data_IF_840791753355
#
_entry.id   IF_840791753355
#
_cell.length_a   1.000
_cell.length_b   1.000
_cell.length_c   1.000
_cell.angle_alpha   90.00
_cell.angle_beta   90.00
_cell.angle_gamma   90.00
#
_symmetry.space_group_name_H-M   'P 1'
#
loop_
_entity.id
_entity.type
_entity.pdbx_description
1 polymer ?
#
# COMPACT_ATOMS: atom_id res chain seq x y z
N UNK A 1 -26.37 -11.61 -7.69
CA UNK A 1 -26.58 -12.61 -7.00
C UNK A 1 -25.63 -12.51 -5.88
N UNK A 2 -25.70 -12.97 -4.47
CA UNK A 2 -24.64 -12.58 -3.54
C UNK A 2 -24.12 -13.93 -3.22
N UNK A 3 -22.75 -14.10 -3.61
CA UNK A 3 -21.92 -15.68 -3.27
C UNK A 3 -22.53 -15.31 -1.72
N UNK A 4 -22.51 -17.23 -1.54
CA UNK A 4 -22.67 -17.56 -0.42
C UNK A 4 -20.97 -17.25 0.81
N UNK A 5 -21.32 -16.91 2.14
CA UNK A 5 -20.08 -16.86 2.94
C UNK A 5 -18.96 -17.82 2.97
N UNK A 6 -19.18 -19.26 2.61
CA UNK A 6 -18.31 -19.80 2.51
C UNK A 6 -17.57 -19.42 0.97
N UNK A 7 -18.25 -19.59 -0.03
CA UNK A 7 -17.61 -19.43 -0.94
C UNK A 7 -16.35 -18.06 -0.94
N UNK A 8 -17.05 -16.89 -0.38
CA UNK A 8 -16.68 -15.86 -0.13
C UNK A 8 -15.12 -15.96 0.52
N UNK A 9 -14.86 -16.58 1.58
CA UNK A 9 -13.80 -17.03 2.39
C UNK A 9 -12.79 -18.14 1.65
N UNK A 10 -13.40 -18.61 0.07
CA UNK A 10 -12.33 -19.13 -0.66
C UNK A 10 -11.82 -18.46 -1.79
N UNK A 11 -12.35 -17.23 -1.89
CA UNK A 11 -11.81 -15.81 -3.14
C UNK A 11 -10.41 -15.59 -2.48
N UNK A 12 -10.16 -14.98 -1.12
CA UNK A 12 -8.86 -14.85 -0.61
C UNK A 12 -8.18 -15.67 -0.15
N UNK A 13 -8.59 -17.19 -0.09
CA UNK A 13 -7.46 -18.11 0.29
C UNK A 13 -6.48 -18.40 -0.81
N UNK A 14 -7.21 -18.05 -2.06
CA UNK A 14 -6.16 -18.18 -3.75
C UNK A 14 -5.64 -17.39 -4.26
N UNK A 15 -5.79 -16.16 -3.11
CA UNK A 15 -4.88 -15.00 -3.81
C UNK A 15 -3.55 -14.84 -3.21
N UNK A 16 -2.60 -14.73 -4.45
CA UNK A 16 -1.46 -14.85 -4.03
C UNK A 16 -0.34 -13.38 -4.35
N UNK A 17 -1.28 -12.94 -5.11
CA UNK A 17 -0.21 -11.25 -5.14
C UNK A 17 -1.87 -10.04 -5.36
N UNK A 18 -1.11 -8.92 -4.39
CA UNK A 18 -2.40 -7.99 -4.40
C UNK A 18 -1.56 -6.53 -4.66
N UNK A 19 -1.58 -5.83 -5.32
CA UNK A 19 -1.39 -4.44 -5.44
C UNK A 19 -2.64 -3.52 -5.02
N UNK A 20 -2.09 -3.03 -3.48
CA UNK A 20 -2.64 -1.47 -2.66
C UNK A 20 -2.15 -0.27 -3.43
N UNK A 21 -2.80 0.27 -3.97
CA UNK A 21 -3.24 1.72 -4.75
C UNK A 21 -3.52 2.84 -4.04
N UNK A 22 -3.29 4.39 -3.99
CA UNK A 22 -3.98 5.20 -3.74
C UNK A 22 -3.00 6.49 -3.16
N UNK A 23 -3.48 7.21 -2.70
CA UNK A 23 -2.88 8.84 -2.95
C UNK A 23 -1.91 8.72 -1.11
N UNK A 24 -0.99 9.25 -0.48
CA UNK A 24 -0.76 9.13 0.68
C UNK A 24 -1.76 9.89 1.77
N UNK A 25 -2.27 9.04 2.65
CA UNK A 25 -2.89 9.31 4.18
C UNK A 25 -3.90 8.46 3.91
N UNK A 26 -3.92 7.50 2.66
CA UNK A 26 -5.27 6.72 2.79
C UNK A 26 -5.21 5.17 3.64
N UNK A 27 -4.09 5.32 4.21
CA UNK A 27 -3.81 4.09 5.19
C UNK A 27 -3.53 2.64 4.45
N UNK A 28 -3.03 2.83 2.98
CA UNK A 28 -2.51 1.77 2.06
C UNK A 28 -1.27 1.03 3.23
N UNK A 29 -0.37 1.27 4.05
CA UNK A 29 0.35 0.26 4.49
C UNK A 29 -0.27 -0.15 5.89
N UNK A 30 -0.93 0.38 6.15
CA UNK A 30 -1.87 -0.02 7.39
C UNK A 30 -2.52 -1.48 6.96
N UNK A 31 -3.62 -1.56 5.56
CA UNK A 31 -4.22 -2.54 4.84
C UNK A 31 -3.42 -3.50 4.88
N UNK A 32 -2.50 -3.31 4.26
CA UNK A 32 -1.34 -4.44 3.66
C UNK A 32 -0.63 -5.21 5.04
N UNK A 33 -0.20 -4.24 6.07
CA UNK A 33 -0.03 -5.19 7.08
C UNK A 33 -0.95 -5.95 7.66
N UNK A 34 -1.97 -5.41 7.71
CA UNK A 34 -2.96 -6.37 8.16
C UNK A 34 -3.79 -7.60 7.25
N UNK A 35 -3.87 -7.11 5.89
CA UNK A 35 -4.26 -8.41 4.82
C UNK A 35 -2.75 -9.12 4.89
N UNK A 36 -1.62 -8.79 4.82
CA UNK A 36 -0.82 -9.55 5.09
C UNK A 36 -0.50 -10.52 6.60
N UNK A 37 -1.01 -10.41 7.38
CA UNK A 37 -1.23 -11.45 8.68
C UNK A 37 -2.10 -12.26 8.85
N UNK A 38 -3.41 -12.05 7.88
CA UNK A 38 -4.52 -12.89 7.88
C UNK A 38 -4.22 -13.94 6.64
N UNK A 39 -4.19 -13.53 5.68
CA UNK A 39 -3.45 -14.64 4.76
C UNK A 39 -2.25 -14.83 4.35
N UNK A 40 -1.38 -14.35 5.28
CA UNK A 40 -0.07 -14.98 5.48
C UNK A 40 0.90 -14.62 4.17
N UNK A 41 0.70 -13.50 3.40
CA UNK A 41 1.94 -12.91 2.76
C UNK A 41 2.49 -12.14 2.70
N UNK A 42 3.91 -12.04 2.04
CA UNK A 42 4.75 -11.13 2.55
C UNK A 42 4.51 -9.89 1.87
N UNK A 43 5.05 -8.88 2.76
CA UNK A 43 4.20 -7.50 2.26
C UNK A 43 5.74 -6.53 2.21
N UNK A 44 5.30 -5.96 0.27
CA UNK A 44 6.39 -5.01 0.32
C UNK A 44 6.55 -3.51 0.44
N UNK A 45 6.20 -2.24 1.11
CA UNK A 45 6.41 -1.00 1.26
C UNK A 45 7.23 -0.55 0.53
N UNK A 46 6.80 0.07 -0.94
CA UNK A 46 7.33 0.53 -2.05
C UNK A 46 8.30 1.52 -1.45
N UNK A 47 7.73 2.63 -0.40
CA UNK A 47 8.22 3.85 0.02
C UNK A 47 9.37 2.93 0.60
N UNK A 48 9.63 2.10 1.66
CA UNK A 48 10.89 1.55 1.90
C UNK A 48 11.58 0.92 1.08
N UNK A 49 11.29 0.84 -0.06
CA UNK A 49 12.36 0.40 -1.43
C UNK A 49 12.36 1.90 -1.87
N UNK A 50 11.63 2.68 -1.94
CA UNK A 50 11.96 3.69 -2.51
C UNK A 50 13.53 5.09 -1.34
N UNK A 51 13.23 4.76 -0.59
CA UNK A 51 14.27 5.14 0.78
C UNK A 51 15.25 4.60 1.45
N UNK A 52 16.13 5.07 1.32
CA UNK A 52 17.25 4.82 2.49
C UNK A 52 16.65 5.76 3.60
N UNK A 53 17.62 5.40 4.69
CA UNK A 53 17.85 6.14 6.15
C UNK A 53 17.93 7.86 5.59
N UNK A 54 17.25 8.47 6.63
CA UNK A 54 17.27 9.88 6.40
C UNK A 54 16.30 10.40 5.37
N UNK A 55 15.67 9.93 4.55
CA UNK A 55 14.11 10.34 3.78
C UNK A 55 14.89 10.34 2.01
N UNK A 56 16.47 10.09 1.83
CA UNK A 56 17.67 9.81 0.98
C UNK A 56 16.70 8.44 -0.19
N UNK A 57 16.51 9.48 -1.28
CA UNK A 57 15.47 8.54 -2.45
C UNK A 57 17.04 7.11 -3.25
N UNK A 58 16.96 6.37 -3.76
CA UNK A 58 17.77 5.40 -4.18
C UNK A 58 17.32 5.83 -5.67
N UNK A 59 17.02 7.19 -6.00
CA UNK A 59 16.59 7.08 -7.42
C UNK A 59 15.67 6.35 -8.55
N UNK A 60 14.94 6.75 -9.04
CA UNK A 60 13.66 5.92 -9.77
C UNK A 60 14.63 4.53 -10.55
N UNK A 61 15.13 4.78 -11.39
CA UNK A 61 15.66 3.66 -11.96
C UNK A 61 15.64 2.15 -11.49
N UNK A 62 16.49 2.73 -10.51
CA UNK A 62 17.19 1.52 -9.39
C UNK A 62 15.92 0.97 -8.70
N UNK A 63 14.87 2.00 -7.81
CA UNK A 63 13.49 1.47 -7.29
C UNK A 63 13.24 0.68 -8.61
N UNK A 64 12.71 0.94 -9.45
CA UNK A 64 11.72 0.53 -10.78
C UNK A 64 12.12 -0.91 -10.77
N UNK A 65 13.68 -0.85 -11.06
CA UNK A 65 14.08 -2.50 -11.17
C UNK A 65 13.90 -3.43 -9.96
N UNK A 66 14.17 -2.99 -8.86
CA UNK A 66 13.86 -3.54 -7.50
C UNK A 66 12.63 -4.13 -7.23
N UNK A 67 11.25 -3.22 -7.62
CA UNK A 67 10.32 -3.23 -7.63
C UNK A 67 9.48 -4.63 -8.45
N UNK A 68 10.30 -4.14 -10.22
CA UNK A 68 10.19 -5.29 -11.22
C UNK A 68 10.60 -6.73 -11.08
N UNK A 69 11.58 -6.81 -10.28
CA UNK A 69 12.24 -8.19 -9.97
C UNK A 69 11.26 -8.78 -8.73
N UNK A 70 10.36 -7.84 -7.75
CA UNK A 70 9.45 -8.52 -6.47
C UNK A 70 8.35 -8.62 -7.36
N UNK A 71 8.00 -8.32 -8.49
CA UNK A 71 6.68 -8.62 -9.20
C UNK A 71 6.62 -9.96 -9.57
N UNK A 72 7.74 -10.61 -9.77
CA UNK A 72 8.17 -12.26 -10.03
C UNK A 72 8.21 -12.67 -9.26
N UNK A 73 8.40 -12.56 -8.37
CA UNK A 73 8.00 -13.25 -7.07
C UNK A 73 6.32 -14.17 -6.80
N UNK A 74 6.49 -15.13 -6.68
CA UNK A 74 4.96 -15.96 -6.80
C UNK A 74 3.62 -15.07 -6.04
N UNK A 75 4.44 -14.61 -4.64
CA UNK A 75 3.32 -14.18 -3.31
C UNK A 75 3.79 -13.12 -2.58
N UNK A 76 3.08 -11.89 -3.02
CA UNK A 76 3.20 -10.85 -2.65
C UNK A 76 1.82 -9.91 -1.79
N UNK A 77 2.11 -8.89 -1.43
CA UNK A 77 1.00 -7.92 -0.66
C UNK A 77 2.21 -6.50 -1.39
N UNK A 78 1.94 -5.60 -2.12
CA UNK A 78 2.90 -4.47 -2.74
C UNK A 78 1.96 -3.12 -2.69
N UNK A 79 2.14 -2.51 -1.68
CA UNK A 79 1.58 -0.98 -1.18
C UNK A 79 2.26 0.08 -1.90
N UNK A 80 1.74 0.83 -2.72
CA UNK A 80 2.66 1.90 -3.05
C UNK A 80 1.81 2.36 -4.52
N UNK A 81 2.09 3.93 -4.72
CA UNK A 81 1.46 4.38 -5.85
C UNK A 81 2.30 4.79 -6.93
N UNK A 82 3.59 3.83 -7.38
CA UNK A 82 4.65 4.08 -8.16
C UNK A 82 3.74 3.85 -9.79
N UNK A 83 3.54 5.22 -10.48
CA UNK A 83 2.96 4.52 -11.77
C UNK A 83 3.79 4.11 -13.29
N UNK A 84 5.30 4.11 -12.55
CA UNK A 84 6.40 3.97 -13.62
C UNK A 84 6.42 2.57 -13.37
N UNK A 85 5.82 1.77 -12.62
CA UNK A 85 5.61 0.29 -12.40
C UNK A 85 4.14 0.18 -12.40
N UNK A 86 3.64 0.42 -12.44
CA UNK A 86 1.96 0.44 -11.93
C UNK A 86 1.45 -0.81 -13.18
N UNK A 87 1.50 -0.80 -14.30
CA UNK A 87 1.09 -1.35 -15.40
C UNK A 87 1.53 -2.96 -15.01
N UNK A 88 2.93 -3.34 -14.93
CA UNK A 88 3.12 -4.87 -14.34
C UNK A 88 3.09 -4.90 -13.04
N UNK A 89 2.99 -4.15 -12.40
CA UNK A 89 1.83 -4.89 -10.86
C UNK A 89 0.70 -5.09 -10.97
N UNK A 90 -0.20 -4.49 -11.64
CA UNK A 90 -1.81 -4.62 -11.93
C UNK A 90 -1.98 -6.32 -12.53
N UNK A 91 -0.92 -6.02 -13.93
CA UNK A 91 -0.82 -7.16 -14.55
C UNK A 91 -0.34 -8.71 -13.63
N UNK A 92 0.03 -8.48 -12.61
CA UNK A 92 0.71 -9.74 -12.05
C UNK A 92 -0.04 -10.02 -10.91
N UNK A 93 -1.38 -9.35 -11.17
CA UNK A 93 -2.37 -9.45 -9.39
C UNK A 93 -3.00 -10.05 -9.97
N UNK A 94 -3.31 -10.56 -8.44
CA UNK A 94 -4.93 -11.54 -8.39
C UNK A 94 -5.81 -10.26 -8.20
N UNK A 95 -5.21 -9.62 -7.17
CA UNK A 95 -6.31 -8.45 -6.85
C UNK A 95 -5.92 -6.91 -6.37
N UNK A 96 -6.42 -6.29 -6.91
CA UNK A 96 -6.37 -5.13 -7.03
C UNK A 96 -7.01 -3.71 -5.91
N UNK A 97 -6.16 -2.78 -5.01
CA UNK A 97 -7.18 -2.42 -3.90
C UNK A 97 -7.01 -0.69 -3.96
N UNK A 98 -8.16 -0.16 -4.69
CA UNK A 98 -7.53 1.44 -5.22
C UNK A 98 -8.20 2.62 -3.87
N UNK A 99 -7.70 2.42 -2.90
CA UNK A 99 -8.32 3.39 -1.85
C UNK A 99 -8.13 5.17 -2.68
N UNK A 100 -9.47 4.77 -3.52
CA UNK A 100 -9.66 6.80 -4.26
C UNK A 100 -10.47 7.47 -2.93
N UNK A 101 -9.58 7.81 -1.95
CA UNK A 101 -10.02 8.33 -0.62
C UNK A 101 -10.12 10.28 -1.23
N UNK A 102 -11.36 11.39 -1.27
CA UNK A 102 -10.62 12.63 -1.00
C UNK A 102 -9.92 12.93 -0.45
N UNK A 103 -8.98 14.29 -0.73
CA UNK A 103 -8.26 15.11 -0.35
C UNK A 103 -8.32 15.63 0.81
N UNK A 104 -9.53 15.88 1.28
CA UNK A 104 -9.26 16.14 2.70
C UNK A 104 -9.48 15.23 3.87
N UNK A 105 -9.79 13.73 3.30
CA UNK A 105 -9.90 12.49 4.17
C UNK A 105 -8.50 12.13 4.04
N UNK A 106 -7.53 12.14 2.93
CA UNK A 106 -5.91 12.19 3.36
C UNK A 106 -5.58 12.95 3.83
N UNK A 107 -5.65 14.33 3.66
CA UNK A 107 -4.86 15.07 4.87
C UNK A 107 -5.24 15.13 6.21
N UNK A 108 -6.03 14.67 6.48
CA UNK A 108 -6.61 14.08 7.75
C UNK A 108 -6.09 12.39 8.29
N UNK A 109 -5.70 11.96 7.28
CA UNK A 109 -4.88 10.59 7.47
C UNK A 109 -3.56 10.80 7.88
N UNK A 110 -2.97 12.07 7.02
CA UNK A 110 -1.54 12.60 6.79
C UNK A 110 -1.57 13.01 8.56
N UNK A 111 -2.37 14.11 9.28
CA UNK A 111 -2.19 14.74 10.21
C UNK A 111 -2.70 13.71 11.54
N UNK A 112 -3.45 12.86 11.26
CA UNK A 112 -3.98 11.46 12.24
C UNK A 112 -2.28 10.72 12.65
N UNK A 113 -1.51 10.84 11.61
CA UNK A 113 -0.94 9.58 11.60
C UNK A 113 0.34 10.75 12.05
N UNK A 114 0.73 11.90 11.66
CA UNK A 114 1.55 12.42 12.53
C UNK A 114 1.34 12.90 14.07
N UNK A 115 0.12 13.21 14.55
CA UNK A 115 -0.14 13.20 15.88
C UNK A 115 0.29 12.02 16.81
N UNK A 116 -0.13 10.98 16.29
CA UNK A 116 0.10 9.53 16.55
C UNK A 116 1.46 8.95 16.82
N UNK A 117 2.25 9.45 15.98
CA UNK A 117 3.75 8.96 15.55
C UNK A 117 4.71 9.79 15.62
N UNK A 118 4.63 11.43 15.98
CA UNK A 118 5.51 12.46 16.15
C UNK A 118 7.07 12.04 16.76
N UNK A 119 8.12 12.24 16.20
CA UNK A 119 9.01 11.61 16.29
C UNK A 119 9.43 10.37 16.17
N UNK A 120 9.11 9.32 16.33
CA UNK A 120 9.24 7.86 16.51
C UNK A 120 9.26 7.62 14.63
N UNK A 121 10.35 6.52 14.92
CA UNK A 121 10.76 6.12 13.33
C UNK A 121 9.50 4.82 12.90
N UNK A 122 9.76 5.32 11.35
CA UNK A 122 8.55 4.63 10.69
C UNK A 122 8.66 3.05 10.46
N UNK A 123 8.38 2.25 10.74
CA UNK A 123 7.85 1.11 10.76
C UNK A 123 8.27 0.10 9.28
N UNK A 124 7.50 0.94 8.02
CA UNK A 124 7.74 0.73 6.57
C UNK A 124 8.97 1.33 6.17
N UNK A 125 9.69 2.22 6.57
CA UNK A 125 10.89 2.93 6.06
C UNK A 125 11.82 3.39 7.43
N UNK A 126 12.97 1.97 7.43
CA UNK A 126 13.67 2.01 8.71
C UNK A 126 14.88 3.78 8.69
N UNK A 127 15.10 3.85 9.65
CA UNK A 127 16.43 5.05 9.52
C UNK A 127 15.74 6.74 9.49
N UNK A 128 14.19 6.27 8.88
CA UNK A 128 13.24 7.84 8.89
C UNK A 128 12.24 7.60 9.85
N UNK A 129 12.10 9.21 10.62
CA UNK A 129 11.41 9.62 11.27
C UNK A 129 10.39 10.11 10.94
N UNK A 130 8.85 10.05 11.67
CA UNK A 130 7.41 10.70 11.09
C UNK A 130 8.11 12.22 11.55
N UNK A 131 7.51 12.81 10.33
CA UNK A 131 7.43 14.05 10.40
C UNK A 131 6.61 14.78 9.74
N UNK A 132 6.14 16.01 9.50
CA UNK A 132 4.88 16.72 8.89
C UNK A 132 5.38 17.58 7.90
N UNK A 133 5.80 17.41 6.70
CA UNK A 133 6.32 18.11 5.70
C UNK A 133 5.21 19.19 4.94
N UNK A 134 4.78 20.38 5.20
CA UNK A 134 4.26 21.09 4.55
C UNK A 134 4.27 20.89 2.80
N UNK A 135 5.46 20.57 2.37
CA UNK A 135 5.39 20.49 1.07
C UNK A 135 5.27 18.85 0.26
N UNK A 136 5.02 18.41 1.01
CA UNK A 136 4.46 16.47 0.85
C UNK A 136 2.98 16.97 0.89
N UNK A 137 2.44 17.67 2.08
CA UNK A 137 0.84 18.17 2.14
C UNK A 137 0.28 19.07 0.57
N UNK A 138 1.36 19.76 0.41
CA UNK A 138 0.85 20.68 -0.90
C UNK A 138 1.04 19.32 -2.34
N UNK A 139 1.96 18.29 -2.52
CA UNK A 139 2.11 17.53 -3.63
C UNK A 139 1.19 16.32 -3.44
N UNK A 140 0.41 16.32 -1.65
CA UNK A 140 -0.58 15.50 -1.83
C UNK A 140 -1.77 16.19 -2.29
N UNK A 141 -2.26 17.42 -2.04
CA UNK A 141 -3.31 18.13 -2.75
C UNK A 141 -3.54 18.30 -4.04
N UNK A 142 -2.27 18.54 -4.71
CA UNK A 142 -1.81 18.54 -6.15
C UNK A 142 -2.38 17.08 -7.51
N UNK A 143 -1.87 16.09 -6.01
CA UNK A 143 -1.75 14.69 -6.47
C UNK A 143 -3.14 14.00 -7.53
N UNK A 144 -4.32 14.55 -6.59
CA UNK A 144 -5.85 14.33 -6.91
C UNK A 144 -5.99 14.83 -8.16
N UNK A 145 -5.35 15.46 -8.94
CA UNK A 145 -5.39 16.33 -10.42
C UNK A 145 -4.52 15.51 -11.49
N UNK A 146 -3.34 14.75 -10.77
CA UNK A 146 -2.48 14.21 -11.67
C UNK A 146 -2.27 12.96 -11.75
N UNK A 147 -2.16 12.75 -10.88
CA UNK A 147 -2.12 11.36 -10.64
C UNK A 147 -3.23 10.05 -10.47
N UNK A 148 -4.36 11.02 -10.05
CA UNK A 148 -5.70 10.49 -9.98
C UNK A 148 -5.88 9.50 -11.63
N UNK A 149 -5.63 11.03 -12.64
CA UNK A 149 -6.26 10.12 -13.60
C UNK A 149 -5.51 9.26 -14.45
N UNK A 150 -4.04 9.28 -14.54
CA UNK A 150 -3.74 8.13 -15.17
C UNK A 150 -4.08 7.12 -14.17
N UNK A 151 -4.24 6.79 -12.93
CA UNK A 151 -4.61 5.69 -12.59
C UNK A 151 -5.42 5.56 -12.97
N UNK A 152 -6.59 6.02 -12.79
CA UNK A 152 -8.23 5.80 -13.34
C UNK A 152 -7.81 5.11 -15.13
N UNK A 153 -7.00 5.88 -16.19
CA UNK A 153 -6.71 5.59 -17.31
C UNK A 153 -6.45 4.05 -17.31
N UNK A 154 -4.65 3.63 -16.33
CA UNK A 154 -4.85 2.68 -16.27
C UNK A 154 -5.27 1.61 -15.83
N UNK A 155 -6.26 1.60 -14.81
CA UNK A 155 -7.37 0.86 -14.26
C UNK A 155 -8.38 0.17 -15.27
N UNK A 156 -8.51 1.43 -16.42
CA UNK A 156 -9.69 0.99 -17.37
C UNK A 156 -8.88 -0.07 -18.31
N UNK A 157 -7.75 0.42 -18.61
CA UNK A 157 -7.11 -0.47 -19.29
C UNK A 157 -6.95 -1.68 -18.72
N UNK A 158 -7.00 -2.37 -17.46
CA UNK A 158 -7.09 -3.76 -17.25
C UNK A 158 -8.30 -3.70 -16.47
N UNK A 159 -9.46 -3.41 -16.95
CA UNK A 159 -11.22 -4.38 -16.59
C UNK A 159 -11.72 -5.68 -16.28
N UNK A 160 -10.60 -6.51 -16.98
CA UNK A 160 -10.21 -7.52 -16.46
C UNK A 160 -10.08 -8.41 -15.26
N UNK A 161 -9.09 -7.08 -14.71
CA UNK A 161 -8.65 -7.59 -13.17
C UNK A 161 -9.77 -7.25 -11.81
N UNK A 162 -9.41 -7.60 -11.22
CA UNK A 162 -10.21 -7.75 -9.75
C UNK A 162 -9.80 -6.83 -9.36
N UNK A 163 -10.89 -5.80 -9.62
CA UNK A 163 -10.45 -4.19 -8.65
C UNK A 163 -11.22 -4.06 -7.66
N UNK A 164 -10.94 -3.52 -6.68
CA UNK A 164 -11.62 -3.00 -5.78
C UNK A 164 -11.73 -1.73 -5.43
N UNK A 165 -12.45 -0.64 -5.71
CA UNK A 165 -12.76 0.54 -5.22
C UNK A 165 -13.29 1.22 -4.16
N UNK A 166 -12.39 1.55 -3.12
CA UNK A 166 -13.13 2.65 -1.93
C UNK A 166 -12.83 3.44 -1.98
N UNK A 167 -13.82 4.54 -2.11
CA UNK A 167 -13.35 5.97 -1.87
C UNK A 167 -13.87 6.61 -0.30
N UNK A 168 -14.58 5.39 0.78
CA UNK A 168 -14.42 6.24 1.84
C UNK A 168 -13.61 4.98 2.78
N UNK A 169 -13.15 5.07 4.11
CA UNK A 169 -12.63 4.46 4.87
C UNK A 169 -14.00 3.65 5.39
N UNK A 170 -14.74 4.20 5.58
CA UNK A 170 -15.61 3.43 6.81
C UNK A 170 -15.92 1.97 5.71
N UNK A 171 -16.31 2.14 3.99
CA UNK A 171 -16.70 1.52 3.04
C UNK A 171 -15.71 0.43 3.29
N UNK A 172 -14.13 0.50 3.11
CA UNK A 172 -13.19 -0.90 3.44
C UNK A 172 -13.51 -1.27 4.58
N UNK A 173 -13.27 -0.63 5.55
CA UNK A 173 -13.48 -1.40 7.05
C UNK A 173 -14.99 -2.24 6.94
N UNK A 174 -15.63 -1.99 6.57
CA UNK A 174 -16.99 -2.74 6.35
C UNK A 174 -16.62 -3.79 5.64
N UNK A 175 -16.05 -3.99 4.42
CA UNK A 175 -15.33 -4.71 3.30
C UNK A 175 -14.50 -5.91 4.24
N UNK A 176 -13.55 -5.36 5.04
CA UNK A 176 -12.37 -5.88 5.96
C UNK A 176 -13.28 -6.85 6.90
N UNK A 177 -14.18 -6.16 7.81
CA UNK A 177 -14.63 -6.96 8.93
C UNK A 177 -15.48 -8.45 8.25
N UNK A 178 -16.25 -7.91 6.68
CA UNK A 178 -16.78 -8.86 6.39
C UNK A 178 -16.14 -10.07 6.14
N UNK A 179 -15.22 -9.87 5.44
CA UNK A 179 -13.89 -10.61 4.81
C UNK A 179 -13.50 -11.78 5.99
N UNK A 180 -13.07 -11.13 7.09
CA UNK A 180 -11.94 -11.15 7.90
C UNK A 180 -13.26 -11.61 9.26
N UNK A 181 -13.90 -11.17 9.60
CA UNK A 181 -14.64 -10.84 10.85
C UNK A 181 -13.76 -10.27 12.04
N UNK A 182 -12.90 -9.33 10.99
CA UNK A 182 -11.93 -8.45 12.46
C UNK A 182 -11.89 -7.10 11.80
N UNK A 183 -11.55 -6.26 12.69
CA UNK A 183 -11.42 -5.04 12.30
C UNK A 183 -9.80 -5.12 12.01
N UNK A 184 -9.82 -3.80 11.21
CA UNK A 184 -8.38 -3.54 10.36
C UNK A 184 -7.73 -2.29 11.90
N UNK A 185 -6.52 -3.38 12.39
CA UNK A 185 -5.95 -2.69 13.61
C UNK A 185 -5.04 -1.39 13.20
N UNK A 186 -4.76 -0.45 13.77
CA UNK A 186 -3.76 0.65 13.90
C UNK A 186 -2.44 0.21 14.11
N UNK A 187 -1.63 -0.37 13.18
CA UNK A 187 -0.24 -1.00 13.94
C UNK A 187 0.46 0.55 14.69
N UNK A 188 0.53 0.65 15.51
CA UNK A 188 1.09 1.10 16.70
C UNK A 188 1.62 0.56 17.93
N UNK A 189 0.89 -0.50 18.34
CA UNK A 189 1.01 -0.86 20.13
C UNK A 189 1.49 -2.24 20.19
N UNK A 190 1.78 -2.87 18.99
CA UNK A 190 2.58 -4.38 18.91
C UNK A 190 3.89 -3.89 18.15
N UNK A 191 5.51 -4.17 18.57
CA UNK A 191 6.93 -4.44 18.01
C UNK A 191 6.33 -5.39 17.52
N UNK A 192 6.16 -6.13 16.32
CA UNK A 192 6.95 -6.92 14.91
C UNK A 192 7.60 -6.56 14.33
N UNK A 193 9.26 -5.97 14.80
CA UNK A 193 10.24 -6.06 13.93
C UNK A 193 10.19 -6.84 12.58
N UNK A 194 9.47 -6.36 11.41
CA UNK A 194 10.08 -6.98 10.26
C UNK A 194 10.81 -6.78 9.73
N UNK A 195 12.05 -7.32 10.10
CA UNK A 195 13.49 -7.13 9.60
C UNK A 195 13.24 -6.50 8.38
N UNK A 196 13.41 -5.81 7.40
CA UNK A 196 14.12 -5.98 6.47
C UNK A 196 15.41 -5.59 6.00
N UNK A 197 16.29 -4.89 6.88
CA UNK A 197 17.68 -5.25 6.89
C UNK A 197 18.48 -6.16 5.86
N UNK A 198 17.70 -7.15 6.37
CA UNK A 198 18.11 -8.47 5.50
C UNK A 198 17.86 -9.02 4.28
N UNK A 199 16.84 -8.48 3.70
CA UNK A 199 16.31 -8.74 2.39
C UNK A 199 17.01 -7.64 1.55
N UNK A 200 17.52 -7.04 1.84
CA UNK A 200 17.94 -5.86 1.14
C UNK A 200 19.52 -5.86 0.77
N UNK A 201 20.56 -6.26 2.14
CA UNK A 201 21.84 -6.33 1.74
C UNK A 201 22.55 -6.92 0.17
N UNK A 202 21.57 -7.71 -0.26
CA UNK A 202 21.95 -8.42 -1.46
C UNK A 202 21.88 -7.02 -2.81
N UNK A 203 21.54 -5.83 -2.88
CA UNK A 203 21.45 -4.72 -3.32
C UNK A 203 22.39 -3.28 -3.32
N UNK A 204 23.38 -3.54 -2.34
CA UNK A 204 24.13 -2.36 -1.76
C UNK A 204 25.05 -2.52 -2.74
N UNK A 205 25.81 -3.25 -3.73
CA UNK A 205 27.11 -3.17 -4.48
C UNK A 205 26.41 -3.05 -5.64
#
# INVERSE_FOLDING_TARGET
MSLNKIERNNIMKNINKISIIGGAGTGKSTLANNLGREINLPVYHLDGIHYLENWVPIGRDKRDKIILEKVKEPRWIMDGTYTSTLNERIEASDLVIFLNYSTIARIKGIISRYLKNKGKEKTDIPGCKEKLDWEFVKVTIKWSKTKKKTINEILVEHEDKNILVFNRRKKLNKWYEKEFNKKIEILGEKKEKINYRSRFNKYKN
#
